data_IF_094917982756
#
_entry.id   IF_094917982756
#
_cell.length_a   1.000
_cell.length_b   1.000
_cell.length_c   1.000
_cell.angle_alpha   90.00
_cell.angle_beta   90.00
_cell.angle_gamma   90.00
#
_symmetry.space_group_name_H-M   'P 1'
#
loop_
_entity.id
_entity.type
_entity.pdbx_description
1 polymer ?
#
# COMPACT_ATOMS: atom_id res chain seq x y z
N UNK A 1 20.05 13.32 -8.14
CA UNK A 1 19.70 12.13 -7.74
C UNK A 1 20.35 11.46 -7.93
N UNK A 2 21.06 10.01 -8.26
CA UNK A 2 21.21 9.28 -9.53
C UNK A 2 20.09 7.94 -8.93
N UNK A 3 19.47 7.94 -10.57
CA UNK A 3 18.07 7.31 -10.92
C UNK A 3 18.42 5.72 -10.38
N UNK A 4 19.76 5.46 -10.12
CA UNK A 4 20.34 3.98 -9.97
C UNK A 4 19.70 3.08 -8.63
N UNK A 5 19.75 4.59 -7.68
CA UNK A 5 19.39 3.80 -6.11
C UNK A 5 17.69 2.99 -6.40
N UNK A 6 17.10 3.46 -6.84
CA UNK A 6 15.61 2.80 -7.31
C UNK A 6 15.43 1.84 -8.10
N UNK A 7 16.32 1.46 -9.29
CA UNK A 7 16.32 0.25 -10.05
C UNK A 7 15.60 -0.95 -9.66
N UNK A 8 16.00 -1.27 -8.47
CA UNK A 8 15.27 -2.59 -8.37
C UNK A 8 13.80 -2.27 -8.18
N UNK A 9 13.28 -1.38 -7.54
CA UNK A 9 12.05 -1.73 -7.11
C UNK A 9 10.82 -1.41 -8.15
N UNK A 10 11.73 -0.44 -9.30
CA UNK A 10 10.80 -0.49 -11.06
C UNK A 10 10.76 -1.45 -11.88
N UNK A 11 12.19 -2.83 -11.19
CA UNK A 11 11.74 -4.13 -11.99
C UNK A 11 11.64 -5.45 -11.10
N UNK A 12 10.55 -4.30 -10.15
CA UNK A 12 9.92 -4.89 -9.21
C UNK A 12 10.10 -6.15 -7.91
N UNK A 13 11.65 -5.58 -7.47
CA UNK A 13 11.89 -6.54 -6.13
C UNK A 13 11.77 -4.84 -5.44
N UNK A 14 11.29 -5.99 -3.87
CA UNK A 14 10.93 -4.70 -2.66
C UNK A 14 11.83 -4.33 -1.76
N UNK A 15 11.73 -3.27 -2.00
CA UNK A 15 12.77 -2.40 -1.16
C UNK A 15 12.57 -2.53 0.56
N UNK A 16 12.90 -2.54 1.29
CA UNK A 16 13.02 -2.53 2.96
C UNK A 16 13.59 -1.58 3.77
N UNK A 17 12.92 -0.71 4.44
CA UNK A 17 13.37 0.20 4.99
C UNK A 17 13.29 -0.15 6.90
N UNK A 18 14.15 -0.18 7.40
CA UNK A 18 14.66 0.35 9.00
C UNK A 18 13.54 1.43 9.21
N UNK A 19 12.92 1.14 10.58
CA UNK A 19 11.98 2.00 11.53
C UNK A 19 13.16 2.33 11.86
N UNK A 20 14.07 3.51 11.65
CA UNK A 20 14.84 4.24 11.93
C UNK A 20 14.64 5.79 11.95
N UNK A 21 15.34 6.49 12.42
CA UNK A 21 15.96 8.07 12.10
C UNK A 21 15.71 8.31 10.11
N UNK A 22 14.61 8.73 9.59
CA UNK A 22 14.55 9.03 8.00
C UNK A 22 13.69 7.86 7.39
N UNK A 23 13.09 6.58 7.59
CA UNK A 23 12.30 6.26 7.14
C UNK A 23 11.04 6.79 6.53
N UNK A 24 10.51 7.65 6.93
CA UNK A 24 9.28 8.28 6.43
C UNK A 24 9.97 9.33 5.01
N UNK A 25 11.26 9.62 5.28
CA UNK A 25 11.98 10.57 3.77
C UNK A 25 12.15 9.38 2.58
N UNK A 26 13.01 8.20 3.23
CA UNK A 26 13.29 7.36 2.46
C UNK A 26 11.98 6.53 1.82
N UNK A 27 10.79 6.23 2.57
CA UNK A 27 9.40 5.96 2.15
C UNK A 27 8.66 6.72 0.88
N UNK A 28 8.76 8.04 1.60
CA UNK A 28 8.51 9.15 0.44
C UNK A 28 9.22 9.20 -0.97
N UNK A 29 10.20 9.00 -0.91
CA UNK A 29 11.56 9.08 -2.08
C UNK A 29 10.81 7.62 -3.04
N UNK A 30 11.03 6.59 -2.50
CA UNK A 30 11.10 5.00 -3.10
C UNK A 30 9.05 5.40 -3.32
N UNK A 31 8.27 6.04 -3.28
CA UNK A 31 7.03 5.67 -3.66
C UNK A 31 6.84 6.84 -4.56
N UNK A 32 7.84 8.27 -4.60
CA UNK A 32 7.69 8.90 -5.59
C UNK A 32 8.46 8.21 -6.89
N UNK A 33 9.41 7.77 -7.05
CA UNK A 33 9.84 6.86 -7.78
C UNK A 33 8.85 6.12 -8.18
N UNK A 34 8.12 5.37 -7.97
CA UNK A 34 7.11 4.63 -8.05
C UNK A 34 6.49 4.96 -9.02
N UNK A 35 5.73 6.25 -9.01
CA UNK A 35 4.31 7.18 -8.90
C UNK A 35 4.93 7.69 -10.35
N UNK A 36 6.15 7.89 -10.42
CA UNK A 36 6.34 8.40 -11.26
C UNK A 36 7.30 7.25 -12.69
N UNK A 37 7.30 6.36 -12.00
CA UNK A 37 7.86 5.28 -13.23
C UNK A 37 6.56 4.73 -13.89
N UNK A 38 5.54 4.28 -12.91
CA UNK A 38 3.67 4.10 -12.95
C UNK A 38 2.68 5.22 -14.15
N UNK A 39 3.23 6.71 -13.74
CA UNK A 39 2.76 7.82 -14.34
C UNK A 39 3.35 8.69 -14.54
N UNK A 40 4.10 9.01 -15.58
CA UNK A 40 5.42 9.98 -15.49
C UNK A 40 4.41 11.82 -15.21
N UNK A 41 3.42 11.51 -16.16
CA UNK A 41 2.88 12.99 -16.59
C UNK A 41 1.82 12.92 -15.14
N UNK A 42 2.01 11.90 -14.10
CA UNK A 42 0.88 12.64 -12.44
C UNK A 42 -0.62 13.24 -13.41
N UNK A 43 -0.87 12.07 -14.19
CA UNK A 43 -2.82 12.62 -14.24
C UNK A 43 -3.22 11.85 -13.90
N UNK A 44 -3.07 10.23 -13.88
CA UNK A 44 -3.93 8.96 -12.99
C UNK A 44 -4.19 9.83 -11.53
N UNK A 45 -5.60 9.69 -11.16
CA UNK A 45 -5.86 9.77 -9.96
C UNK A 45 -5.02 8.36 -8.56
N UNK A 46 -4.66 8.69 -7.68
CA UNK A 46 -3.82 8.01 -6.83
C UNK A 46 -5.21 7.54 -5.75
N UNK A 47 -5.27 6.20 -5.61
CA UNK A 47 -6.34 5.16 -5.08
C UNK A 47 -5.50 4.53 -4.05
N UNK A 48 -5.52 5.08 -2.39
CA UNK A 48 -5.21 4.47 -1.68
C UNK A 48 -6.43 3.44 -0.56
N UNK A 49 -5.64 2.04 -1.25
CA UNK A 49 -6.22 1.15 -0.15
C UNK A 49 -5.53 1.14 1.22
N UNK A 50 -6.20 0.60 2.42
CA UNK A 50 -5.81 0.66 3.72
C UNK A 50 -6.54 -1.01 3.66
N UNK A 51 -5.58 -1.44 4.10
CA UNK A 51 -6.04 -2.93 4.23
C UNK A 51 -6.36 -3.32 6.09
N UNK A 52 -6.78 -3.89 6.99
CA UNK A 52 -6.46 -4.29 8.06
C UNK A 52 -7.79 -5.07 8.87
N UNK A 53 -7.79 -4.97 9.48
CA UNK A 53 -9.03 -5.02 10.97
C UNK A 53 -8.66 -4.63 11.94
N UNK A 54 -9.98 -4.02 12.50
CA UNK A 54 -9.75 -3.73 13.96
C UNK A 54 -9.61 -4.56 15.56
N UNK A 55 -9.53 -5.86 14.87
CA UNK A 55 -9.58 -7.16 15.98
C UNK A 55 -7.68 -7.46 16.57
N UNK A 56 -7.12 -6.82 16.19
CA UNK A 56 -5.64 -6.96 16.63
C UNK A 56 -5.17 -5.94 17.19
N UNK A 57 -4.24 -5.43 18.11
CA UNK A 57 -3.22 -4.28 18.56
C UNK A 57 -2.38 -4.40 16.52
N UNK A 58 -2.32 -5.15 16.12
CA UNK A 58 -1.04 -5.37 14.98
C UNK A 58 -1.88 -5.31 13.57
N UNK A 59 -3.01 -5.37 13.39
CA UNK A 59 -3.93 -5.22 12.43
C UNK A 59 -4.57 -3.87 11.63
N UNK A 60 -4.69 -3.43 13.02
CA UNK A 60 -5.67 -1.81 12.85
C UNK A 60 -4.54 -0.78 12.34
N UNK A 61 -3.28 -1.26 12.08
CA UNK A 61 -2.20 -0.02 11.00
C UNK A 61 -2.73 0.06 9.89
N UNK A 62 -3.67 -0.67 9.42
CA UNK A 62 -3.84 -0.06 7.76
C UNK A 62 -5.30 0.48 8.11
N UNK A 63 -6.48 0.67 8.38
CA UNK A 63 -7.76 1.55 8.93
C UNK A 63 -6.81 2.70 9.92
N UNK A 64 -6.41 2.57 10.54
CA UNK A 64 -5.91 3.85 11.62
C UNK A 64 -4.77 4.83 10.28
N UNK A 65 -4.05 4.03 9.55
CA UNK A 65 -3.31 5.11 8.54
C UNK A 65 -4.60 5.60 7.25
N UNK A 66 -5.22 4.50 7.01
CA UNK A 66 -6.33 5.41 6.38
C UNK A 66 -7.31 6.01 6.74
N UNK A 67 -7.52 6.37 8.25
CA UNK A 67 -8.51 7.77 8.83
C UNK A 67 -7.31 8.74 9.09
N UNK A 68 -6.13 8.65 9.28
CA UNK A 68 -5.38 9.77 9.36
C UNK A 68 -4.87 10.29 8.04
N UNK A 69 -4.99 9.28 6.89
CA UNK A 69 -4.88 10.15 5.15
C UNK A 69 -6.48 10.32 5.45
N UNK A 70 -7.73 10.02 5.26
CA UNK A 70 -8.65 10.47 5.05
C UNK A 70 -8.80 12.06 5.24
N UNK A 71 -8.40 13.04 6.15
CA UNK A 71 -8.43 14.62 5.74
C UNK A 71 -7.65 15.08 4.58
N UNK A 72 -6.50 14.04 3.83
CA UNK A 72 -6.26 14.83 2.97
C UNK A 72 -6.86 14.26 1.58
N UNK A 73 -7.70 13.60 1.38
CA UNK A 73 -8.33 13.09 0.17
C UNK A 73 -8.64 14.20 -0.65
N UNK A 74 -9.34 14.19 -1.97
CA UNK A 74 -9.27 15.32 -2.73
C UNK A 74 -10.00 14.25 -4.08
N UNK A 75 -9.91 15.29 -5.06
CA UNK A 75 -10.41 14.56 -6.43
C UNK A 75 -9.43 13.74 -7.45
N UNK A 76 -8.07 13.97 -6.23
CA UNK A 76 -6.88 13.14 -7.06
C UNK A 76 -6.73 12.26 -6.23
N UNK A 77 -6.76 12.46 -4.91
CA UNK A 77 -6.27 11.18 -3.66
C UNK A 77 -7.84 10.78 -2.98
N UNK A 78 -7.67 9.21 -3.91
CA UNK A 78 -8.79 8.54 -2.59
C UNK A 78 -8.49 8.36 -2.09
N UNK A 79 -9.14 7.55 -0.57
CA UNK A 79 -8.45 7.12 0.61
C UNK A 79 -9.86 5.92 1.13
N UNK A 80 -9.58 4.67 0.92
CA UNK A 80 -10.65 3.60 1.40
C UNK A 80 -9.36 2.63 2.57
N UNK A 81 -10.78 2.16 3.52
CA UNK A 81 -10.37 1.19 4.77
C UNK A 81 -9.95 1.91 5.75
N UNK A 82 -10.69 3.27 6.37
CA UNK A 82 -10.96 3.67 7.81
C UNK A 82 -11.14 2.94 8.86
N UNK A 83 -10.90 3.37 9.87
CA UNK A 83 -11.40 2.66 11.11
C UNK A 83 -12.96 2.54 10.94
N UNK A 84 -13.64 3.71 10.44
CA UNK A 84 -15.43 3.72 10.22
C UNK A 84 -16.11 2.63 9.18
N UNK A 85 -15.19 2.73 8.13
CA UNK A 85 -15.18 2.24 6.89
C UNK A 85 -14.21 0.92 6.67
N UNK A 86 -14.09 -0.30 7.64
CA UNK A 86 -12.84 -0.75 7.75
C UNK A 86 -12.81 -1.74 5.84
N UNK A 87 -11.34 -2.28 5.36
CA UNK A 87 -11.30 -3.18 4.63
C UNK A 87 -10.22 -4.02 5.17
N UNK A 88 -11.01 -5.31 4.80
CA UNK A 88 -10.26 -6.55 5.28
C UNK A 88 -10.41 -7.96 4.56
N UNK A 89 -9.68 -8.94 5.04
CA UNK A 89 -9.80 -10.33 3.90
C UNK A 89 -11.10 -10.48 3.49
N UNK A 90 -12.32 -10.74 4.06
CA UNK A 90 -13.74 -10.90 3.68
C UNK A 90 -13.93 -10.06 2.73
N UNK A 91 -14.11 -9.22 2.91
CA UNK A 91 -14.93 -7.57 2.08
C UNK A 91 -14.09 -7.69 0.84
N UNK A 92 -12.64 -7.18 1.03
CA UNK A 92 -11.31 -6.88 0.18
C UNK A 92 -12.02 -7.48 -1.13
N UNK A 93 -12.12 -8.26 -1.56
CA UNK A 93 -12.55 -8.45 -3.47
C UNK A 93 -13.79 -7.77 -3.90
N UNK A 94 -14.94 -7.55 -2.85
CA UNK A 94 -16.09 -6.85 -3.25
C UNK A 94 -15.84 -5.63 -3.92
N UNK A 95 -14.92 -4.93 -2.49
CA UNK A 95 -14.63 -3.58 -1.92
C UNK A 95 -13.42 -2.83 -3.04
N UNK A 96 -12.99 -4.40 -3.22
CA UNK A 96 -11.56 -3.14 -4.51
C UNK A 96 -12.11 -3.38 -5.81
N UNK A 97 -13.33 -4.60 -6.29
CA UNK A 97 -13.94 -4.20 -7.57
C UNK A 97 -14.97 -3.13 -7.49
N UNK A 98 -15.54 -2.58 -6.10
CA UNK A 98 -16.19 -1.63 -6.02
C UNK A 98 -15.25 -0.07 -6.75
N UNK A 99 -14.04 0.07 -5.94
CA UNK A 99 -13.43 0.85 -5.80
C UNK A 99 -12.63 0.88 -7.39
N UNK A 100 -12.54 -0.08 -8.06
CA UNK A 100 -11.87 -0.29 -9.98
C UNK A 100 -12.77 0.22 -10.70
N UNK A 101 -13.94 -0.27 -9.96
CA UNK A 101 -15.35 0.55 -11.18
C UNK A 101 -15.65 1.44 -10.87
N UNK A 102 -15.27 2.59 -9.46
CA UNK A 102 -15.03 3.84 -9.95
C UNK A 102 -14.05 4.82 -10.32
N UNK A 103 -13.13 3.97 -10.12
CA UNK A 103 -11.88 4.43 -10.43
C UNK A 103 -10.69 3.96 -11.54
N UNK A 104 -11.51 3.89 -12.44
CA UNK A 104 -11.06 2.52 -13.99
C UNK A 104 -9.65 3.35 -14.37
N UNK A 105 -9.04 4.32 -14.10
CA UNK A 105 -7.92 4.49 -14.99
C UNK A 105 -6.77 5.06 -13.21
N UNK A 106 -7.37 4.90 -11.98
CA UNK A 106 -6.75 5.20 -11.20
C UNK A 106 -5.18 4.31 -10.70
N UNK A 107 -4.62 4.68 -9.73
CA UNK A 107 -3.23 4.12 -9.40
C UNK A 107 -3.47 3.24 -8.19
N UNK A 108 -3.70 2.02 -8.12
CA UNK A 108 -3.85 1.36 -6.93
C UNK A 108 -2.85 1.20 -6.06
N UNK A 109 -2.42 2.10 -4.77
CA UNK A 109 -1.79 1.91 -3.57
C UNK A 109 -2.52 1.18 -2.52
N UNK A 110 -1.95 0.02 -2.18
CA UNK A 110 -2.38 -0.91 -0.83
C UNK A 110 -1.38 -0.50 0.53
N UNK A 111 -1.87 -0.50 1.16
CA UNK A 111 -1.11 -0.34 2.82
C UNK A 111 -1.70 -1.10 3.42
N UNK A 112 -1.20 -2.24 3.86
CA UNK A 112 -1.41 -3.63 4.30
C UNK A 112 -0.15 -3.87 5.31
N UNK A 113 -0.77 -4.18 6.93
CA UNK A 113 -0.01 -4.55 8.02
C UNK A 113 0.23 -6.04 7.96
N UNK A 114 -0.23 -7.11 7.59
CA UNK A 114 -0.38 -7.93 7.41
C UNK A 114 0.60 -9.44 6.65
N UNK A 115 1.53 -9.04 5.99
CA UNK A 115 2.56 -8.95 4.83
C UNK A 115 3.68 -9.24 5.02
N UNK A 116 4.22 -9.08 5.97
CA UNK A 116 5.63 -9.53 6.14
C UNK A 116 6.14 -11.33 6.87
N UNK A 117 7.26 -11.75 6.59
CA UNK A 117 7.86 -13.11 7.50
C UNK A 117 8.56 -12.60 8.57
N UNK A 118 8.41 -13.62 9.19
CA UNK A 118 9.34 -12.98 10.76
C UNK A 118 10.42 -12.58 10.65
N UNK A 119 11.00 -12.68 10.12
CA UNK A 119 12.39 -12.24 9.74
C UNK A 119 12.83 -10.99 9.05
N UNK A 120 11.68 -10.01 9.17
CA UNK A 120 11.40 -8.68 8.54
C UNK A 120 10.81 -7.63 9.92
N UNK A 121 10.39 -7.96 10.82
CA UNK A 121 9.93 -7.40 11.53
C UNK A 121 10.69 -6.04 11.94
N UNK A 122 9.86 -4.84 12.24
CA UNK A 122 10.98 -3.89 12.56
C UNK A 122 11.14 -3.17 10.79
N UNK A 123 10.79 -3.61 10.38
CA UNK A 123 10.56 -2.96 8.83
C UNK A 123 9.61 -2.30 7.87
N UNK A 124 9.69 -1.55 7.24
CA UNK A 124 8.73 -1.28 6.08
C UNK A 124 8.88 -1.68 4.65
N UNK A 125 8.14 -2.64 4.07
CA UNK A 125 8.27 -2.56 2.98
C UNK A 125 7.92 -2.14 1.67
N UNK A 126 8.22 -1.40 0.49
CA UNK A 126 7.53 -1.32 -0.62
C UNK A 126 7.76 -1.65 -1.94
N UNK A 127 7.13 -2.04 -3.04
CA UNK A 127 7.17 -2.50 -4.37
C UNK A 127 5.99 -2.08 -5.28
N UNK A 128 6.91 -2.49 -6.54
CA UNK A 128 5.60 -2.78 -7.36
C UNK A 128 4.85 -4.61 -7.17
N UNK A 129 3.41 -4.27 -7.71
CA UNK A 129 2.91 -5.71 -7.46
C UNK A 129 1.88 -6.21 -6.61
N UNK A 130 0.95 -7.49 -6.98
CA UNK A 130 0.14 -7.99 -5.86
C UNK A 130 1.21 -8.31 -4.46
N UNK A 131 -0.24 -8.15 -3.64
CA UNK A 131 -0.21 -8.87 -2.29
C UNK A 131 -0.56 -10.00 -2.07
N UNK A 132 0.38 -10.67 -1.53
CA UNK A 132 -0.27 -12.64 -1.02
C UNK A 132 -0.70 -12.44 0.04
N UNK A 133 -2.03 -12.35 1.04
CA UNK A 133 -2.64 -12.57 2.21
C UNK A 133 -1.31 -13.44 2.47
N UNK A 134 -1.57 -13.58 3.95
CA UNK A 134 -0.52 -14.04 4.84
C UNK A 134 -1.18 -15.46 5.15
N UNK A 135 -0.92 -16.65 5.34
CA UNK A 135 -0.97 -18.37 4.95
C UNK A 135 -2.24 -18.50 5.69
N UNK A 136 -3.41 -17.87 5.89
CA UNK A 136 -4.80 -18.43 6.42
C UNK A 136 -6.33 -18.52 5.23
N UNK A 137 -5.38 -17.60 4.14
CA UNK A 137 -6.73 -17.32 3.09
C UNK A 137 -6.52 -17.53 1.84
N UNK A 138 -7.35 -17.78 1.02
CA UNK A 138 -6.64 -19.16 -0.18
C UNK A 138 -6.34 -17.98 -0.96
N UNK A 139 -4.93 -18.39 -2.20
CA UNK A 139 -4.30 -17.86 -2.99
C UNK A 139 -5.30 -17.13 -4.14
N UNK A 140 -5.53 -15.91 -3.77
CA UNK A 140 -6.04 -14.42 -4.78
C UNK A 140 -5.09 -13.71 -4.79
N UNK A 141 -4.06 -13.49 -6.60
CA UNK A 141 -3.38 -13.01 -6.28
C UNK A 141 -3.93 -11.34 -6.56
N UNK A 142 -4.55 -10.24 -5.76
CA UNK A 142 -4.86 -9.57 -5.91
C UNK A 142 -3.34 -8.03 -6.60
N UNK A 143 -4.36 -8.06 -7.46
CA UNK A 143 -2.82 -6.86 -8.78
C UNK A 143 -3.33 -5.74 -7.72
N UNK A 144 -1.96 -5.07 -7.49
CA UNK A 144 -2.22 -3.96 -7.09
C UNK A 144 -1.09 -3.09 -7.56
N UNK A 145 -1.21 -1.80 -8.13
CA UNK A 145 0.21 -1.64 -8.71
C UNK A 145 1.52 -1.07 -7.59
N UNK A 146 1.48 -0.21 -6.54
CA UNK A 146 1.61 -0.22 -5.40
C UNK A 146 1.55 -0.94 -4.17
N UNK A 147 2.38 -1.76 -3.06
CA UNK A 147 2.30 -2.41 -1.91
C UNK A 147 3.30 -1.73 -0.84
N UNK A 148 2.43 -1.28 0.33
CA UNK A 148 3.41 -0.40 1.43
C UNK A 148 3.23 -1.50 2.52
N UNK A 149 3.92 -2.28 3.27
CA UNK A 149 3.46 -3.09 4.32
C UNK A 149 4.59 -2.46 5.39
N UNK A 150 4.40 -2.23 6.64
CA UNK A 150 5.27 -2.80 7.50
C UNK A 150 5.04 -3.99 7.97
N UNK A 151 6.18 -4.64 8.94
CA UNK A 151 6.23 -5.73 9.26
C UNK A 151 6.48 -5.62 10.96
N UNK A 152 5.50 -6.26 11.46
CA UNK A 152 5.01 -6.23 13.24
C UNK A 152 5.35 -7.70 13.61
#
# INVERSE_FOLDING_TARGET
MTTEKWDHIRFGKKHYIETSNGAAHELGDALAELLLHLDPDMIRPRVILCIGTDRSTGDCLGPLVGTQLLPLASSYYHIYGTLDDPIHATNLIERKKAIEEAHPNGIMIAIDASLGTVDQVGKISIGLGSLRPGAGVKKISLQWEICISPVS
#
